data_IF_407121806266
#
_entry.id   IF_407121806266
#
_cell.length_a   1.000
_cell.length_b   1.000
_cell.length_c   1.000
_cell.angle_alpha   90.00
_cell.angle_beta   90.00
_cell.angle_gamma   90.00
#
_symmetry.space_group_name_H-M   'P 1'
#
loop_
_entity.id
_entity.type
_entity.pdbx_description
1 polymer ?
#
# COMPACT_ATOMS: atom_id res chain seq x y z
N UNK A 1 16.89 -10.67 -1.29
CA UNK A 1 16.67 -9.58 -1.99
C UNK A 1 14.92 -8.74 -1.49
N UNK A 2 15.23 -8.47 -0.08
CA UNK A 2 13.66 -8.37 0.61
C UNK A 2 13.82 -6.74 1.20
N UNK A 3 14.97 -5.71 1.12
CA UNK A 3 15.05 -4.58 1.96
C UNK A 3 14.22 -4.01 0.90
N UNK A 4 14.08 -4.18 -0.41
CA UNK A 4 13.33 -2.74 -1.39
C UNK A 4 11.84 -2.81 -0.83
N UNK A 5 11.76 -3.56 -0.51
CA UNK A 5 10.32 -3.92 0.09
C UNK A 5 9.48 -3.01 1.48
N UNK A 6 10.50 -2.72 2.73
CA UNK A 6 10.66 -2.61 3.70
C UNK A 6 10.78 -0.91 3.54
N UNK A 7 11.82 -0.66 2.53
CA UNK A 7 12.44 0.82 2.11
C UNK A 7 10.80 1.54 1.25
N UNK A 8 10.55 0.88 0.60
CA UNK A 8 9.16 1.25 -0.03
C UNK A 8 7.97 1.65 1.44
N UNK A 9 7.51 0.69 2.23
CA UNK A 9 6.77 0.93 3.12
C UNK A 9 6.99 2.51 4.03
N UNK A 10 8.09 2.96 4.24
CA UNK A 10 8.41 3.92 4.93
C UNK A 10 7.66 5.32 4.75
N UNK A 11 7.77 5.41 3.01
CA UNK A 11 6.94 6.63 2.40
C UNK A 11 5.56 6.65 2.43
N UNK A 12 4.70 5.04 2.69
CA UNK A 12 3.63 5.10 2.84
C UNK A 12 2.61 6.05 3.82
N UNK A 13 1.52 6.72 3.89
CA UNK A 13 0.46 7.19 5.04
C UNK A 13 0.51 5.68 5.50
N UNK A 14 0.12 6.33 7.25
CA UNK A 14 -0.66 5.64 7.91
C UNK A 14 -1.79 4.62 7.39
N UNK A 15 -2.18 3.35 8.31
CA UNK A 15 -3.19 2.80 7.30
C UNK A 15 -4.76 3.34 8.11
N UNK A 16 -5.52 3.67 7.69
CA UNK A 16 -6.59 4.06 8.16
C UNK A 16 -7.23 3.47 8.59
N UNK A 17 -7.78 3.90 9.99
CA UNK A 17 -9.18 2.91 10.27
C UNK A 17 -10.29 2.42 9.61
N UNK A 18 -10.74 0.91 10.09
CA UNK A 18 -11.62 0.41 9.43
C UNK A 18 -13.15 0.90 9.25
N UNK A 19 -13.16 1.85 10.55
CA UNK A 19 -14.60 2.52 10.75
C UNK A 19 -14.70 3.49 9.61
N UNK A 20 -13.47 4.06 9.02
CA UNK A 20 -13.19 5.46 8.02
C UNK A 20 -13.95 5.28 6.84
N UNK A 21 -15.22 5.39 6.23
CA UNK A 21 -15.97 5.32 5.29
C UNK A 21 -15.06 5.72 3.80
N UNK A 22 -14.21 6.50 4.07
CA UNK A 22 -12.74 6.89 3.07
C UNK A 22 -11.68 5.56 2.90
N UNK A 23 -11.56 5.03 3.72
CA UNK A 23 -11.00 3.43 3.58
C UNK A 23 -11.23 2.84 2.09
N UNK A 24 -10.02 2.82 1.27
CA UNK A 24 -9.89 1.55 0.85
C UNK A 24 -9.42 0.27 0.42
N UNK A 25 -9.62 -0.75 0.38
CA UNK A 25 -7.96 -1.86 0.30
C UNK A 25 -7.61 -2.12 -1.36
N UNK A 26 -6.55 -1.71 -1.31
CA UNK A 26 -5.35 -2.03 -1.88
C UNK A 26 -4.54 -3.49 -2.27
N UNK A 27 -4.88 -4.55 -2.92
CA UNK A 27 -4.34 -5.55 -2.73
C UNK A 27 -3.14 -5.59 -3.92
N UNK A 28 -2.01 -6.04 -4.12
CA UNK A 28 -1.11 -6.12 -5.17
C UNK A 28 -0.90 -7.65 -5.02
N UNK A 29 -0.55 -8.16 -6.37
CA UNK A 29 -0.20 -9.44 -6.50
C UNK A 29 1.63 -8.76 -6.66
N UNK A 30 2.28 -9.87 -5.89
CA UNK A 30 4.10 -9.75 -5.84
C UNK A 30 4.18 -10.69 -7.11
N UNK A 31 5.19 -9.85 -8.07
CA UNK A 31 6.08 -10.93 -8.87
C UNK A 31 6.31 -12.41 -8.56
N UNK A 32 6.28 -12.76 -6.98
CA UNK A 32 6.53 -14.22 -6.34
C UNK A 32 4.77 -14.95 -6.22
N UNK A 33 4.37 -14.41 -6.91
CA UNK A 33 3.04 -14.58 -6.77
C UNK A 33 1.96 -14.41 -5.43
N UNK A 34 2.91 -13.80 -4.15
CA UNK A 34 2.19 -13.59 -2.91
C UNK A 34 1.03 -12.48 -3.25
N UNK A 35 0.52 -12.23 -2.17
CA UNK A 35 -0.99 -10.93 -2.59
C UNK A 35 -0.13 -10.21 -0.86
N UNK A 36 0.13 -8.62 -1.17
CA UNK A 36 -0.02 -7.48 0.25
C UNK A 36 -1.32 -6.89 -0.35
N UNK A 37 -1.84 -6.83 0.78
CA UNK A 37 -2.77 -5.97 0.72
C UNK A 37 -2.75 -4.77 1.96
N UNK A 38 -3.37 -3.65 2.00
CA UNK A 38 -3.11 -2.25 2.67
C UNK A 38 -4.22 -1.93 1.97
N UNK A 39 -4.74 -0.81 3.26
CA UNK A 39 -5.94 0.19 2.78
C UNK A 39 -5.05 1.48 2.91
N UNK A 40 -5.84 2.48 1.89
CA UNK A 40 -5.42 3.69 1.67
C UNK A 40 -6.91 4.79 2.02
N UNK A 41 -6.77 5.92 2.30
CA UNK A 41 -7.87 6.91 2.34
C UNK A 41 -7.83 7.06 0.44
N UNK A 42 -9.67 7.03 0.02
CA UNK A 42 -9.50 7.77 -1.34
C UNK A 42 -8.65 8.84 -1.87
N UNK A 43 -8.33 9.77 -0.73
CA UNK A 43 -7.56 10.98 -1.06
C UNK A 43 -5.64 10.75 -1.01
N UNK A 44 -5.29 9.54 -0.92
CA UNK A 44 -3.95 9.00 -0.65
C UNK A 44 -3.31 9.09 -2.16
N UNK A 45 -2.55 9.82 -2.50
CA UNK A 45 -1.94 9.80 -3.57
C UNK A 45 -1.07 8.21 -3.58
N UNK A 46 -1.90 7.50 -4.30
CA UNK A 46 -0.95 5.90 -4.65
C UNK A 46 -0.03 6.23 -6.06
N UNK A 47 0.44 7.58 -6.79
CA UNK A 47 1.58 7.44 -7.20
C UNK A 47 2.67 6.80 -6.63
N UNK A 48 3.15 6.97 -5.78
CA UNK A 48 4.20 6.67 -4.94
C UNK A 48 4.65 5.10 -4.91
N UNK A 49 3.50 4.15 -5.74
CA UNK A 49 3.43 2.71 -5.55
C UNK A 49 3.90 2.33 -6.79
N UNK A 50 3.72 3.03 -7.36
CA UNK A 50 3.83 2.53 -8.78
C UNK A 50 5.09 3.63 -9.66
N UNK A 51 5.92 3.69 -8.50
CA UNK A 51 7.03 4.55 -9.41
C UNK A 51 8.00 3.55 -9.34
N UNK A 52 9.11 3.52 -10.39
CA UNK A 52 9.79 2.65 -11.78
C UNK A 52 10.19 1.38 -11.10
#
# INVERSE_FOLDING_TARGET
MEAQLAAKEVSLPPEPSSDDENAVNLLVKMPDGSRRGRRFLRSDKLQILVDR
#
